data_IF_853474028202
#
_entry.id   IF_853474028202
#
_cell.length_a   1.000
_cell.length_b   1.000
_cell.length_c   1.000
_cell.angle_alpha   90.00
_cell.angle_beta   90.00
_cell.angle_gamma   90.00
#
_symmetry.space_group_name_H-M   'P 1'
#
loop_
_entity.id
_entity.type
_entity.pdbx_description
1 polymer ?
#
# COMPACT_ATOMS: atom_id res chain seq x y z
N UNK A 1 -3.16 -3.88 -13.00
CA UNK A 1 -2.81 -2.63 -12.41
C UNK A 1 -3.75 -1.52 -12.27
N UNK A 2 -4.02 -0.81 -11.79
CA UNK A 2 -4.73 0.52 -12.18
C UNK A 2 -4.02 1.47 -13.27
N UNK A 3 -4.69 2.00 -14.45
CA UNK A 3 -4.51 2.66 -15.46
C UNK A 3 -3.67 3.82 -14.28
N UNK A 4 -2.34 4.22 -14.92
CA UNK A 4 -1.89 5.08 -14.21
C UNK A 4 -2.23 6.94 -14.67
N UNK A 5 -3.08 6.83 -15.86
CA UNK A 5 -3.78 7.95 -16.31
C UNK A 5 -5.16 8.04 -15.66
N UNK A 6 -6.25 7.14 -15.25
CA UNK A 6 -7.04 7.17 -14.45
C UNK A 6 -6.55 7.02 -13.09
N UNK A 7 -5.20 6.78 -12.45
CA UNK A 7 -4.72 7.03 -11.26
C UNK A 7 -4.54 8.39 -10.68
N UNK A 8 -3.66 8.87 -11.63
CA UNK A 8 -3.54 10.23 -11.79
C UNK A 8 -4.80 11.35 -11.60
N UNK A 9 -5.41 11.33 -12.60
CA UNK A 9 -7.15 11.71 -12.84
C UNK A 9 -7.95 11.80 -11.27
N UNK A 10 -8.12 10.47 -10.64
CA UNK A 10 -8.52 9.83 -9.37
C UNK A 10 -7.80 10.79 -8.09
N UNK A 11 -6.62 11.15 -8.35
CA UNK A 11 -5.87 11.70 -7.21
C UNK A 11 -6.24 13.28 -7.32
N UNK A 12 -6.38 13.73 -8.89
CA UNK A 12 -6.37 15.04 -9.18
C UNK A 12 -7.40 15.57 -8.54
N UNK A 13 -8.98 14.69 -8.94
CA UNK A 13 -10.31 15.19 -8.28
C UNK A 13 -10.58 14.90 -6.95
N UNK A 14 -9.55 13.90 -6.10
CA UNK A 14 -9.49 13.48 -4.62
C UNK A 14 -9.19 15.05 -4.26
N UNK A 15 -7.68 15.79 -4.72
CA UNK A 15 -6.83 16.92 -4.35
C UNK A 15 -7.47 18.16 -4.54
N UNK A 16 -8.35 18.48 -5.57
CA UNK A 16 -9.15 19.74 -6.14
C UNK A 16 -10.42 19.53 -5.13
N UNK A 17 -10.81 18.65 -3.86
CA UNK A 17 -11.88 18.11 -3.26
C UNK A 17 -11.13 18.71 -2.00
N UNK A 18 -10.16 18.87 -1.84
CA UNK A 18 -9.48 18.88 -0.51
C UNK A 18 -9.36 17.81 0.46
N UNK A 19 -8.62 16.44 -1.10
CA UNK A 19 -7.91 15.41 -0.53
C UNK A 19 -8.78 14.17 -0.20
N UNK A 20 -10.27 14.31 -0.10
CA UNK A 20 -11.19 13.28 0.25
C UNK A 20 -12.30 13.17 -0.30
N UNK A 21 -13.35 12.67 -1.01
CA UNK A 21 -14.42 12.55 -1.62
C UNK A 21 -15.41 11.72 -1.45
N UNK A 22 -16.46 11.51 -1.27
CA UNK A 22 -17.72 10.58 -1.72
C UNK A 22 -17.46 9.85 -2.38
N UNK A 23 -17.85 8.33 -2.63
CA UNK A 23 -17.40 7.33 -3.76
C UNK A 23 -18.36 7.21 -4.47
N UNK A 24 -19.72 8.08 -4.23
CA UNK A 24 -20.45 8.25 -5.54
C UNK A 24 -20.20 10.02 -6.22
N UNK A 25 -20.07 10.95 -5.39
CA UNK A 25 -19.40 11.90 -5.79
C UNK A 25 -18.84 12.05 -6.98
N UNK A 26 -17.12 11.11 -6.29
CA UNK A 26 -16.05 10.71 -7.13
C UNK A 26 -16.69 9.79 -8.37
N UNK A 27 -17.74 8.75 -8.27
CA UNK A 27 -17.94 8.40 -9.47
C UNK A 27 -18.45 9.34 -10.77
N UNK A 28 -19.45 10.49 -10.00
CA UNK A 28 -20.23 11.27 -10.85
C UNK A 28 -18.63 12.03 -11.85
N UNK A 29 -17.83 12.86 -11.14
CA UNK A 29 -16.68 13.83 -11.50
C UNK A 29 -16.07 12.84 -12.61
N UNK A 30 -15.51 11.34 -12.75
CA UNK A 30 -15.22 10.28 -13.08
C UNK A 30 -15.47 10.06 -14.11
N UNK A 31 -17.12 9.68 -14.17
CA UNK A 31 -17.30 9.19 -14.84
C UNK A 31 -17.68 7.51 -15.47
N UNK A 32 -16.87 6.73 -14.25
CA UNK A 32 -16.42 5.03 -14.52
C UNK A 32 -18.65 4.75 -13.78
N UNK A 33 -18.23 3.55 -14.06
CA UNK A 33 -19.29 2.58 -13.28
C UNK A 33 -18.53 2.34 -11.85
N UNK A 34 -19.52 2.23 -10.68
CA UNK A 34 -19.16 1.51 -9.45
C UNK A 34 -18.20 0.60 -9.12
N UNK A 35 -18.48 -0.23 -10.13
CA UNK A 35 -17.35 -1.91 -10.60
C UNK A 35 -16.51 -1.26 -11.03
N UNK A 36 -15.94 -0.23 -12.16
CA UNK A 36 -14.75 -0.05 -12.39
C UNK A 36 -13.98 1.22 -11.62
N UNK A 37 -14.70 1.89 -11.04
CA UNK A 37 -13.65 2.48 -9.76
C UNK A 37 -13.64 1.60 -8.28
N UNK A 38 -14.35 0.67 -7.90
CA UNK A 38 -14.03 -0.17 -6.48
C UNK A 38 -12.58 -1.15 -7.21
N UNK A 39 -12.93 -1.46 -8.74
CA UNK A 39 -11.48 -2.37 -9.34
C UNK A 39 -10.05 -1.04 -9.53
N UNK A 40 -10.38 -0.13 -9.58
CA UNK A 40 -9.69 0.75 -9.94
C UNK A 40 -9.05 1.53 -8.61
N UNK A 41 -9.89 1.48 -7.70
CA UNK A 41 -8.93 1.89 -6.38
C UNK A 41 -8.76 0.67 -5.58
N UNK A 42 -9.12 -0.48 -5.74
CA UNK A 42 -8.18 -1.55 -5.49
C UNK A 42 -7.38 -2.33 -5.63
N UNK A 43 -7.11 -1.76 -6.80
CA UNK A 43 -5.54 -2.24 -7.92
C UNK A 43 -4.72 -1.05 -7.91
N UNK A 44 -5.48 0.29 -7.44
CA UNK A 44 -3.72 1.31 -6.61
C UNK A 44 -3.79 1.05 -5.34
N UNK A 45 -4.54 0.34 -4.40
CA UNK A 45 -4.07 0.08 -2.83
C UNK A 45 -4.28 1.39 -1.80
N UNK A 46 -4.35 0.64 -1.42
CA UNK A 46 -4.41 1.50 0.19
C UNK A 46 -3.35 3.02 0.27
N UNK A 47 -2.24 2.51 -0.32
CA UNK A 47 -1.09 3.79 -0.43
C UNK A 47 -1.10 4.67 -1.30
N UNK A 48 -2.29 4.64 -1.83
CA UNK A 48 -2.76 5.72 -2.84
C UNK A 48 -4.19 6.36 -2.73
N UNK A 49 -5.20 5.59 -2.50
CA UNK A 49 -6.40 5.76 -2.27
C UNK A 49 -6.70 4.65 -0.73
N UNK A 50 -7.29 5.05 0.05
CA UNK A 50 -7.85 4.63 1.66
C UNK A 50 -9.70 5.01 1.24
N UNK A 51 -9.68 3.53 1.02
CA UNK A 51 -11.36 3.66 1.11
C UNK A 51 -11.73 3.88 2.48
N UNK A 52 -12.75 4.28 2.64
CA UNK A 52 -13.19 4.60 4.21
C UNK A 52 -14.84 4.77 4.77
N UNK A 53 -15.29 4.63 5.95
CA UNK A 53 -16.20 4.96 6.32
C UNK A 53 -17.59 3.58 5.59
N UNK A 54 -16.60 2.46 5.65
CA UNK A 54 -17.44 1.56 5.43
C UNK A 54 -17.17 1.12 4.05
N UNK A 55 -16.58 2.18 2.98
CA UNK A 55 -16.72 2.13 2.04
C UNK A 55 -17.45 3.45 0.95
N UNK A 56 -17.99 4.02 2.20
CA UNK A 56 -19.04 5.55 1.50
C UNK A 56 -17.78 6.76 1.28
N UNK A 57 -16.37 6.72 1.35
CA UNK A 57 -15.54 7.85 0.66
C UNK A 57 -14.37 7.57 1.01
N UNK A 58 -13.26 8.25 0.11
CA UNK A 58 -12.53 7.92 -0.29
C UNK A 58 -11.37 8.99 -0.24
N UNK A 59 -10.38 8.59 -0.01
CA UNK A 59 -8.98 9.74 0.68
C UNK A 59 -7.83 9.39 0.12
N UNK A 60 -6.98 10.56 -0.64
CA UNK A 60 -5.93 10.74 -1.50
C UNK A 60 -4.68 10.16 -0.83
N UNK A 61 -3.79 9.60 -0.74
CA UNK A 61 -2.97 9.04 0.34
C UNK A 61 -1.59 9.50 -1.08
N UNK A 62 0.00 9.17 0.11
CA UNK A 62 1.07 9.86 -1.03
C UNK A 62 2.33 8.87 -0.14
N UNK A 63 2.96 8.29 -0.34
CA UNK A 63 4.26 7.96 0.44
C UNK A 63 5.43 8.94 0.05
N UNK A 64 5.23 9.98 -0.74
CA UNK A 64 5.95 11.22 -0.25
C UNK A 64 6.13 12.16 0.33
N UNK A 65 7.20 12.17 0.87
CA UNK A 65 7.73 13.24 1.86
C UNK A 65 8.78 14.34 2.00
N UNK A 66 8.58 15.21 2.87
CA UNK A 66 9.52 16.54 2.11
C UNK A 66 10.82 16.30 2.80
N UNK A 67 12.62 16.71 2.59
CA UNK A 67 13.27 16.66 2.66
C UNK A 67 13.22 17.08 3.98
N UNK A 68 13.87 16.71 5.58
CA UNK A 68 14.45 16.89 6.54
C UNK A 68 15.85 17.63 7.13
N UNK A 69 16.37 17.07 6.16
CA UNK A 69 18.00 17.88 6.02
C UNK A 69 18.19 18.84 6.25
N UNK A 70 19.30 19.39 6.35
CA UNK A 70 19.75 20.88 6.67
C UNK A 70 20.59 21.33 4.99
N UNK A 71 21.65 20.25 4.96
CA UNK A 71 22.59 19.63 3.88
C UNK A 71 21.80 18.60 3.16
N UNK A 72 21.73 18.33 1.89
CA UNK A 72 20.88 17.07 1.03
C UNK A 72 21.99 17.07 -0.27
N UNK A 73 23.03 15.75 -0.34
CA UNK A 73 23.43 15.86 -1.62
C UNK A 73 22.87 14.98 -2.49
N UNK A 74 21.16 15.20 -2.81
CA UNK A 74 20.30 14.34 -3.04
C UNK A 74 19.51 13.29 -2.69
N UNK A 75 18.91 13.39 -2.10
CA UNK A 75 17.53 12.53 -2.04
C UNK A 75 16.26 11.89 -2.66
N UNK A 76 15.82 11.06 -2.07
CA UNK A 76 14.08 10.40 -2.89
C UNK A 76 13.19 10.75 -2.19
N UNK A 77 13.33 12.50 -2.02
CA UNK A 77 12.07 13.64 -1.19
C UNK A 77 11.88 14.53 -1.67
N UNK A 78 11.37 15.28 -1.23
CA UNK A 78 11.05 16.60 -1.81
C UNK A 78 11.40 17.67 -1.23
N UNK A 79 12.42 18.73 -1.50
CA UNK A 79 13.37 20.04 -1.23
C UNK A 79 12.35 21.16 -1.10
N UNK A 80 11.98 21.48 0.11
CA UNK A 80 10.59 23.05 -0.15
C UNK A 80 10.54 23.34 1.29
N UNK A 81 10.00 24.52 0.94
CA UNK A 81 10.13 25.58 2.36
C UNK A 81 8.33 24.80 2.97
N UNK A 82 8.71 24.09 4.03
CA UNK A 82 7.54 24.19 5.06
C UNK A 82 6.57 25.30 5.50
N UNK A 83 7.05 25.85 5.32
CA UNK A 83 6.13 27.22 5.57
C UNK A 83 5.47 27.93 4.46
N UNK A 84 6.37 28.03 3.16
CA UNK A 84 5.04 27.92 2.02
C UNK A 84 4.46 27.25 1.95
N UNK A 85 4.79 26.14 2.06
CA UNK A 85 3.44 24.55 1.83
C UNK A 85 2.01 24.77 2.98
N UNK A 86 2.22 25.86 3.95
CA UNK A 86 1.60 26.05 5.07
C UNK A 86 1.18 27.43 4.73
N UNK A 87 0.95 28.15 3.73
CA UNK A 87 0.78 29.92 3.62
C UNK A 87 1.08 30.67 4.52
N UNK A 88 2.60 30.48 5.18
CA UNK A 88 2.97 31.05 6.52
C UNK A 88 4.58 31.47 6.28
N UNK A 89 4.96 31.62 4.71
CA UNK A 89 6.37 32.08 4.84
C UNK A 89 6.16 33.36 4.20
N UNK A 90 6.77 34.40 4.95
CA UNK A 90 6.70 35.90 4.65
C UNK A 90 7.94 35.89 4.00
N UNK A 91 9.26 35.05 3.40
CA UNK A 91 10.15 35.49 2.54
C UNK A 91 9.63 35.63 1.27
N UNK A 92 10.43 36.46 0.55
CA UNK A 92 10.29 36.01 -1.34
C UNK A 92 10.77 34.67 -1.58
N UNK A 93 10.42 34.13 -2.73
CA UNK A 93 11.09 33.41 -2.84
C UNK A 93 12.59 33.02 -3.22
N UNK A 94 12.95 34.81 -3.80
CA UNK A 94 14.88 34.26 -3.81
C UNK A 94 15.29 34.78 -2.89
N UNK A 95 14.68 35.00 -1.31
CA UNK A 95 15.05 35.22 0.36
C UNK A 95 14.95 34.19 1.02
N UNK A 96 14.41 32.80 0.51
CA UNK A 96 14.21 31.86 1.22
C UNK A 96 15.11 30.80 1.10
N UNK A 97 16.05 30.24 2.48
CA UNK A 97 16.92 29.20 2.29
C UNK A 97 16.51 28.08 0.92
N UNK A 98 14.69 27.42 0.92
CA UNK A 98 14.12 26.40 0.82
C UNK A 98 13.37 26.91 -0.83
N UNK A 99 13.53 25.79 -1.63
CA UNK A 99 12.37 26.25 -2.65
C UNK A 99 11.03 26.59 -2.15
N UNK A 100 10.43 27.39 -2.80
CA UNK A 100 9.33 27.63 -2.59
C UNK A 100 8.23 26.88 -3.65
N UNK A 101 9.27 26.80 -5.09
CA UNK A 101 8.20 26.31 -6.18
C UNK A 101 8.76 24.36 -5.88
N UNK A 102 7.22 23.88 -6.20
CA UNK A 102 6.89 22.53 -5.88
C UNK A 102 7.55 22.15 -7.21
N UNK A 103 7.01 22.23 -8.02
CA UNK A 103 7.52 21.70 -9.80
C UNK A 103 9.05 21.47 -9.78
N UNK A 104 9.89 21.98 -8.83
CA UNK A 104 11.44 22.23 -9.55
C UNK A 104 12.18 21.11 -10.21
N UNK A 105 13.16 21.45 -10.57
CA UNK A 105 14.34 20.25 -11.26
C UNK A 105 14.71 19.35 -10.46
N UNK A 106 14.96 19.66 -9.06
CA UNK A 106 14.92 18.31 -8.31
C UNK A 106 13.93 17.94 -7.70
N UNK A 107 12.88 18.10 -7.76
CA UNK A 107 11.62 17.52 -7.40
C UNK A 107 11.11 16.86 -8.37
N UNK A 108 11.17 17.57 -9.74
CA UNK A 108 10.65 16.53 -11.01
C UNK A 108 10.63 14.62 -11.24
N UNK A 109 11.53 14.92 -10.09
CA UNK A 109 12.30 12.93 -10.54
C UNK A 109 10.89 12.61 -9.34
N UNK A 110 11.32 12.84 -8.50
CA UNK A 110 10.31 12.40 -7.06
C UNK A 110 8.80 12.23 -7.58
N UNK A 111 8.65 13.51 -8.36
CA UNK A 111 7.07 13.57 -8.31
C UNK A 111 6.59 12.12 -9.45
N UNK A 112 7.12 12.23 -10.59
CA UNK A 112 7.95 11.22 -11.79
C UNK A 112 8.16 9.96 -10.76
N UNK A 113 8.43 9.90 -9.83
CA UNK A 113 8.37 8.12 -9.72
C UNK A 113 7.65 8.27 -8.79
N UNK A 114 6.51 8.50 -8.36
CA UNK A 114 5.28 8.33 -7.79
C UNK A 114 3.76 8.71 -8.22
N UNK A 115 4.17 8.99 -9.73
CA UNK A 115 3.01 9.30 -10.49
C UNK A 115 1.92 10.54 -10.26
N UNK A 116 2.75 11.61 -9.51
CA UNK A 116 2.05 12.76 -9.34
C UNK A 116 2.96 13.82 -10.25
N UNK A 117 3.05 13.60 -11.12
CA UNK A 117 3.30 14.30 -12.30
C UNK A 117 2.22 15.37 -13.06
N UNK A 118 1.13 15.03 -13.26
CA UNK A 118 -0.03 15.72 -13.59
C UNK A 118 -0.96 16.32 -12.56
N UNK A 119 -0.26 16.45 -11.25
CA UNK A 119 -0.99 17.49 -10.25
C UNK A 119 -0.15 18.99 -10.56
N UNK A 120 -0.97 19.90 -10.49
CA UNK A 120 -0.58 20.97 -9.89
C UNK A 120 -0.52 21.55 -8.80
N UNK A 121 0.61 22.51 -8.63
CA UNK A 121 0.72 23.43 -7.46
C UNK A 121 0.13 22.91 -5.81
N UNK A 122 -0.99 23.53 -5.92
CA UNK A 122 -2.32 23.30 -4.95
C UNK A 122 -3.02 21.90 -4.79
N UNK A 123 -2.72 21.15 -5.83
CA UNK A 123 -3.04 19.60 -5.61
C UNK A 123 -1.92 19.09 -4.63
N UNK A 124 -0.96 19.01 -4.89
CA UNK A 124 0.35 18.79 -4.34
C UNK A 124 0.46 19.24 -2.97
N UNK A 125 -0.12 20.36 -2.85
CA UNK A 125 0.03 20.99 -1.83
C UNK A 125 -1.30 20.36 -0.72
N UNK A 126 -2.34 20.03 -1.58
CA UNK A 126 -3.48 19.40 -0.18
C UNK A 126 -2.90 18.07 -0.20
N UNK A 127 -2.52 17.59 -1.28
CA UNK A 127 -1.81 15.83 -0.65
C UNK A 127 -0.81 15.70 0.07
N UNK A 128 0.03 16.42 0.55
CA UNK A 128 1.55 16.37 1.10
C UNK A 128 0.59 17.00 2.69
N UNK A 129 0.16 17.54 2.66
CA UNK A 129 -0.47 18.60 4.23
C UNK A 129 -1.08 17.55 4.60
N UNK A 130 -1.87 16.70 4.28
CA UNK A 130 -2.46 15.73 4.65
C UNK A 130 -1.47 13.98 5.16
N UNK A 131 -0.51 14.09 4.42
CA UNK A 131 0.21 12.87 4.68
C UNK A 131 1.58 12.66 4.88
N UNK A 132 2.35 14.30 5.21
CA UNK A 132 3.21 13.51 5.62
C UNK A 132 3.52 14.68 7.10
N UNK A 133 3.55 13.78 7.73
CA UNK A 133 4.14 14.12 9.56
C UNK A 133 4.86 14.99 9.97
N UNK A 134 5.72 15.47 9.07
CA UNK A 134 6.24 16.63 8.67
C UNK A 134 6.02 17.71 9.22
N UNK A 135 4.67 18.05 8.72
CA UNK A 135 4.02 19.05 9.07
C UNK A 135 3.47 19.30 10.52
N UNK A 136 2.84 18.24 10.96
CA UNK A 136 2.48 18.18 12.62
C UNK A 136 3.43 18.73 13.39
N UNK A 137 2.54 19.63 14.76
CA UNK A 137 3.35 20.06 15.40
C UNK A 137 4.00 18.54 16.83
N UNK A 138 5.21 19.05 17.35
CA UNK A 138 5.72 18.05 18.22
C UNK A 138 4.54 17.53 19.35
N UNK A 139 4.87 16.12 19.48
CA UNK A 139 4.35 15.25 20.49
C UNK A 139 4.77 15.76 21.79
N UNK A 140 4.07 15.74 23.24
CA UNK A 140 4.49 16.78 24.22
C UNK A 140 5.26 15.24 25.01
N UNK A 141 6.62 15.51 25.72
CA UNK A 141 7.54 15.00 25.99
C UNK A 141 6.80 14.39 27.63
N UNK A 142 6.25 15.31 28.03
CA UNK A 142 6.00 14.78 29.64
C UNK A 142 4.77 13.85 29.44
N UNK A 143 3.67 14.26 28.31
CA UNK A 143 2.92 13.31 28.25
C UNK A 143 3.27 11.70 28.12
N UNK A 144 4.01 11.73 27.20
CA UNK A 144 4.50 10.57 26.20
C UNK A 144 5.34 9.74 27.54
N UNK A 145 5.47 10.61 28.84
CA UNK A 145 6.37 9.76 29.30
C UNK A 145 5.46 8.17 30.36
N UNK A 146 6.04 7.25 30.57
CA UNK A 146 5.55 6.99 32.08
C UNK A 146 5.06 7.26 33.02
N UNK A 147 3.82 7.63 33.16
CA UNK A 147 2.86 8.33 34.54
C UNK A 147 2.01 9.42 33.32
N UNK A 148 2.43 9.62 32.26
CA UNK A 148 1.33 10.18 31.73
C UNK A 148 0.98 11.84 31.90
N UNK A 149 1.31 12.65 32.63
CA UNK A 149 0.86 13.87 33.45
C UNK A 149 1.61 14.81 32.65
N UNK A 150 1.04 15.55 31.76
CA UNK A 150 1.69 17.14 31.21
C UNK A 150 0.82 18.12 32.30
N UNK A 151 1.91 18.74 33.31
CA UNK A 151 1.13 19.95 34.08
C UNK A 151 0.01 21.06 32.97
N UNK A 152 0.69 21.40 32.17
CA UNK A 152 0.43 22.10 31.23
C UNK A 152 -1.73 22.10 30.83
N UNK A 153 -1.56 20.52 31.07
CA UNK A 153 -2.85 20.66 30.47
C UNK A 153 -3.46 21.37 29.25
N UNK A 154 -4.45 21.61 29.16
CA UNK A 154 -5.42 22.15 28.10
C UNK A 154 -4.56 23.28 27.50
N UNK A 155 -3.49 24.16 28.36
CA UNK A 155 -2.60 24.78 28.37
C UNK A 155 -1.33 24.98 27.37
N UNK A 156 -0.79 23.19 27.34
CA UNK A 156 0.09 22.68 26.17
C UNK A 156 0.03 23.30 24.76
N UNK A 157 1.34 23.78 23.87
CA UNK A 157 1.43 23.99 23.20
C UNK A 157 1.68 22.83 21.71
N UNK A 158 2.02 21.53 22.65
CA UNK A 158 2.57 20.10 22.06
C UNK A 158 1.37 19.43 22.01
N UNK A 159 1.39 18.01 20.93
CA UNK A 159 0.24 16.88 20.29
C UNK A 159 -0.01 16.44 22.37
N UNK A 160 -0.75 16.28 22.99
CA UNK A 160 -1.00 15.31 23.75
C UNK A 160 -1.50 13.97 22.68
N UNK A 161 -0.93 13.45 21.89
CA UNK A 161 -1.38 11.80 21.52
C UNK A 161 0.12 10.74 20.91
N UNK A 162 -0.07 9.99 21.38
CA UNK A 162 1.02 8.95 21.17
C UNK A 162 2.15 9.27 19.96
N UNK A 163 3.14 9.26 20.75
CA UNK A 163 4.46 9.63 19.70
C UNK A 163 4.39 8.49 18.70
N UNK A 164 4.04 7.06 19.27
CA UNK A 164 4.47 5.93 18.50
C UNK A 164 3.13 5.57 17.31
N UNK A 165 2.25 6.26 17.63
CA UNK A 165 0.97 6.19 16.64
C UNK A 165 1.43 6.72 15.96
N UNK A 166 1.86 8.41 15.78
CA UNK A 166 2.27 9.20 14.45
C UNK A 166 3.78 9.19 14.22
N UNK A 167 3.97 7.83 14.63
CA UNK A 167 4.69 7.22 13.62
C UNK A 167 4.88 6.11 13.35
N UNK A 168 3.99 5.59 13.06
CA UNK A 168 3.43 4.37 12.57
C UNK A 168 3.74 3.02 13.09
N UNK A 169 4.35 3.08 14.41
CA UNK A 169 4.82 2.24 14.83
C UNK A 169 4.16 1.48 16.48
N UNK A 170 3.12 2.29 16.86
CA UNK A 170 2.67 1.86 17.79
C UNK A 170 2.13 -0.11 18.14
N UNK A 171 2.61 -0.58 18.95
CA UNK A 171 2.57 -2.02 18.97
C UNK A 171 1.17 -2.10 19.91
N UNK A 172 0.90 -1.48 20.44
CA UNK A 172 -0.66 -1.50 21.10
C UNK A 172 -1.92 -0.90 20.14
N UNK A 173 -2.79 -2.14 20.53
CA UNK A 173 -4.26 -2.10 19.74
C UNK A 173 -5.05 -1.37 20.86
N UNK A 174 -4.76 -1.24 22.09
CA UNK A 174 -5.44 -0.26 23.24
C UNK A 174 -4.16 0.35 23.81
N UNK A 175 -3.79 1.49 23.17
CA UNK A 175 -2.66 1.54 23.98
C UNK A 175 -3.41 2.81 25.08
N UNK A 176 -2.33 3.03 26.26
CA UNK A 176 -2.65 3.71 27.40
C UNK A 176 -2.55 5.75 26.95
N UNK A 177 -2.12 5.99 25.50
CA UNK A 177 -1.80 6.92 25.25
C UNK A 177 -2.55 7.97 24.47
N UNK A 178 -3.39 8.56 23.90
CA UNK A 178 -4.68 8.94 23.11
C UNK A 178 -4.02 8.77 21.76
N UNK A 179 -4.70 8.40 20.90
CA UNK A 179 -4.31 8.40 19.45
C UNK A 179 -5.59 9.29 18.80
N UNK A 180 -5.97 9.86 19.53
CA UNK A 180 -7.45 11.32 19.20
C UNK A 180 -6.91 12.50 18.58
N UNK A 181 -6.34 13.23 17.76
CA UNK A 181 -6.21 14.30 16.61
C UNK A 181 -7.32 15.17 16.79
N UNK A 182 -8.19 15.02 16.92
CA UNK A 182 -9.98 15.30 16.79
C UNK A 182 -10.05 15.63 18.20
N UNK A 183 -9.36 15.57 18.94
CA UNK A 183 -9.72 15.67 20.71
C UNK A 183 -9.66 17.30 20.90
N UNK A 184 -10.05 18.34 21.55
CA UNK A 184 -10.06 19.54 21.42
C UNK A 184 -8.68 20.47 21.91
N UNK A 185 -8.14 19.52 22.63
CA UNK A 185 -6.80 20.37 23.00
C UNK A 185 -5.94 19.92 21.52
N UNK A 186 -5.65 18.79 20.78
CA UNK A 186 -5.50 18.46 19.55
C UNK A 186 -5.45 19.87 18.55
N UNK A 187 -6.63 19.21 18.40
CA UNK A 187 -7.56 20.56 17.13
C UNK A 187 -6.70 21.91 17.43
N UNK A 188 -6.47 22.17 18.37
CA UNK A 188 -6.45 24.03 18.65
C UNK A 188 -4.96 24.01 18.77
N UNK A 189 -4.04 23.04 18.95
CA UNK A 189 -2.46 22.86 18.46
C UNK A 189 -2.27 22.97 16.76
N UNK A 190 -3.22 21.64 16.24
CA UNK A 190 -3.01 21.77 15.18
C UNK A 190 -3.40 23.30 14.45
N UNK A 191 -4.39 24.11 14.70
CA UNK A 191 -4.97 25.19 14.43
C UNK A 191 -3.74 26.37 14.64
N UNK A 192 -3.20 25.88 15.23
CA UNK A 192 -1.76 27.11 15.40
C UNK A 192 -0.77 26.76 14.61
N UNK A 193 -0.71 25.91 13.50
CA UNK A 193 0.40 25.74 12.75
C UNK A 193 -0.56 25.65 11.19
N UNK A 194 -2.06 25.82 11.49
CA UNK A 194 -3.12 25.52 10.37
C UNK A 194 -3.33 24.94 9.63
N UNK A 195 -3.58 23.51 10.28
CA UNK A 195 -4.05 22.44 10.16
C UNK A 195 -5.61 22.97 10.22
N UNK A 196 -6.05 22.88 9.61
CA UNK A 196 -7.83 22.68 10.00
C UNK A 196 -8.51 21.53 10.02
N UNK A 197 -9.97 20.85 10.94
CA UNK A 197 -10.57 19.98 11.20
C UNK A 197 -10.66 19.22 9.87
N UNK A 198 -10.76 19.35 8.89
CA UNK A 198 -10.76 18.81 7.51
C UNK A 198 -9.34 17.66 7.62
N UNK A 199 -8.13 18.66 7.53
CA UNK A 199 -6.87 17.85 7.39
C UNK A 199 -6.78 17.13 8.68
N UNK A 200 -6.96 17.62 9.92
CA UNK A 200 -7.13 16.92 10.99
C UNK A 200 -7.83 15.28 11.09
N UNK A 201 -8.94 15.43 10.41
CA UNK A 201 -10.13 14.26 10.11
C UNK A 201 -9.12 13.03 9.01
N UNK A 202 -7.82 13.62 8.08
CA UNK A 202 -7.44 13.03 6.95
C UNK A 202 -6.63 12.44 7.74
N UNK A 203 -5.70 13.59 8.57
CA UNK A 203 -4.70 12.71 9.45
C UNK A 203 -5.33 11.45 10.27
N UNK A 204 -6.13 11.77 11.15
CA UNK A 204 -6.53 10.82 12.04
C UNK A 204 -7.06 9.37 11.30
N UNK A 205 -8.08 9.32 9.79
CA UNK A 205 -8.32 8.48 9.45
C UNK A 205 -6.83 7.84 8.86
N UNK A 206 -5.99 8.18 8.71
CA UNK A 206 -4.67 8.02 7.46
C UNK A 206 -3.98 6.97 9.23
N UNK A 207 -3.69 7.74 10.29
CA UNK A 207 -3.28 6.78 11.01
C UNK A 207 -3.95 5.74 11.92
N UNK A 208 -4.85 5.39 12.12
CA UNK A 208 -5.94 5.21 12.35
C UNK A 208 -5.66 3.53 11.07
N UNK A 209 -5.78 3.95 9.98
CA UNK A 209 -5.53 2.45 9.37
C UNK A 209 -4.00 2.41 9.41
N UNK A 210 -2.99 2.74 9.20
CA UNK A 210 -2.04 2.77 9.44
C UNK A 210 -1.50 1.68 10.52
N UNK A 211 -2.00 2.10 12.01
CA UNK A 211 -2.38 1.68 13.42
C UNK A 211 -2.88 -0.14 13.13
N UNK A 212 -3.65 0.37 12.75
CA UNK A 212 -4.79 -1.28 12.20
C UNK A 212 -3.86 -2.45 11.58
N UNK A 213 -3.11 -2.25 10.33
CA UNK A 213 -2.17 -2.69 9.31
C UNK A 213 -0.92 -3.15 10.42
N UNK A 214 -0.13 -2.15 11.02
CA UNK A 214 0.87 -2.16 11.58
C UNK A 214 0.78 -3.56 12.71
N UNK A 215 -0.15 -3.70 13.56
CA UNK A 215 -0.47 -4.42 14.63
C UNK A 215 -1.26 -5.70 13.33
N UNK A 216 -2.14 -5.82 13.21
CA UNK A 216 -2.44 -6.81 12.31
C UNK A 216 -1.34 -7.19 11.12
N UNK A 217 -0.40 -7.14 11.10
CA UNK A 217 0.75 -7.68 10.35
C UNK A 217 1.53 -8.26 11.20
N UNK A 218 1.87 -8.04 12.81
CA UNK A 218 2.81 -8.27 13.98
C UNK A 218 1.65 -9.97 14.48
N UNK A 219 0.20 -9.98 14.77
CA UNK A 219 -0.56 -10.84 14.68
C UNK A 219 -0.19 -12.19 13.86
N UNK A 220 -0.12 -11.48 12.28
CA UNK A 220 0.47 -12.89 11.65
C UNK A 220 1.21 -13.24 12.22
N UNK A 221 2.37 -12.78 12.43
CA UNK A 221 4.15 -13.44 12.94
C UNK A 221 4.45 -13.39 14.06
N UNK A 222 3.31 -13.76 14.59
CA UNK A 222 3.41 -13.66 16.47
C UNK A 222 2.48 -15.31 17.05
N UNK A 223 1.92 -15.89 15.69
CA UNK A 223 1.61 -17.04 16.10
C UNK A 223 2.11 -18.41 17.44
N UNK A 224 3.19 -17.79 17.56
CA UNK A 224 3.54 -19.01 18.50
C UNK A 224 3.77 -18.87 19.93
N UNK A 225 3.07 -17.86 20.35
CA UNK A 225 3.15 -17.66 22.16
C UNK A 225 1.70 -16.95 22.24
N UNK A 226 0.87 -17.61 22.70
CA UNK A 226 -0.37 -17.52 23.64
C UNK A 226 0.04 -16.83 24.79
N UNK A 227 -1.11 -15.72 25.15
CA UNK A 227 -0.78 -15.49 26.71
C UNK A 227 -1.94 -15.34 27.03
N UNK A 228 -4.05 -15.82 27.48
CA UNK A 228 -4.65 -15.05 27.75
C UNK A 228 -4.81 -14.93 28.57
N UNK A 229 -6.34 -13.36 28.55
CA UNK A 229 -7.17 -13.05 28.81
C UNK A 229 -8.08 -12.50 28.29
N UNK A 230 -9.22 -12.92 29.42
CA UNK A 230 -10.80 -13.01 29.04
C UNK A 230 -10.86 -11.30 28.70
N UNK A 231 -12.26 -11.78 28.03
CA UNK A 231 -13.68 -10.27 28.06
C UNK A 231 -13.81 -9.84 29.72
N UNK A 232 -13.64 -8.48 29.52
CA UNK A 232 -14.89 -7.72 30.08
C UNK A 232 -15.71 -7.19 28.68
N UNK A 233 -17.21 -7.44 29.08
CA UNK A 233 -18.09 -6.60 27.67
C UNK A 233 -19.12 -5.79 27.80
N UNK A 234 -18.71 -4.43 28.28
CA UNK A 234 -20.10 -3.56 28.35
C UNK A 234 -19.50 -2.20 28.73
N UNK A 235 -19.62 -1.28 27.87
CA UNK A 235 -20.25 -0.05 28.43
C UNK A 235 -20.76 0.67 27.39
N UNK A 236 -22.30 1.22 27.52
CA UNK A 236 -23.12 1.88 25.96
C UNK A 236 -22.15 3.48 26.43
N UNK A 237 -22.03 3.83 24.80
CA UNK A 237 -22.07 4.76 24.59
C UNK A 237 -23.00 5.64 24.84
N UNK A 238 -23.85 7.06 25.53
CA UNK A 238 -24.44 7.73 25.86
C UNK A 238 -24.42 9.28 25.86
N UNK A 239 -25.40 9.85 25.56
CA UNK A 239 -25.44 11.15 25.51
C UNK A 239 -24.16 12.33 25.23
N UNK A 240 -24.05 12.65 23.53
CA UNK A 240 -23.64 13.86 23.28
C UNK A 240 -24.92 14.70 23.43
N UNK A 241 -24.85 15.63 24.19
CA UNK A 241 -25.74 16.65 24.64
C UNK A 241 -26.08 17.58 23.23
N UNK A 242 -26.59 17.57 21.92
CA UNK A 242 -26.51 18.83 21.25
C UNK A 242 -27.45 20.16 22.17
N UNK A 243 -26.79 21.30 21.69
CA UNK A 243 -27.15 22.66 21.92
C UNK A 243 -28.47 22.98 21.23
N UNK A 244 -29.44 23.75 21.65
CA UNK A 244 -30.02 24.04 20.41
C UNK A 244 -29.92 25.23 19.34
N UNK A 245 -30.43 25.42 18.51
CA UNK A 245 -30.73 26.28 17.75
C UNK A 245 -32.16 26.35 17.05
N UNK A 246 -33.16 27.52 17.61
CA UNK A 246 -34.40 26.94 17.21
C UNK A 246 -34.92 27.45 15.49
N UNK A 247 -35.85 26.51 15.40
CA UNK A 247 -37.47 27.50 14.83
C UNK A 247 -37.59 25.91 14.13
N UNK A 248 -39.47 26.25 14.02
CA UNK A 248 -40.18 25.14 14.06
C UNK A 248 -41.20 25.04 12.24
N UNK A 249 -40.97 23.66 11.79
CA UNK A 249 -42.38 23.62 11.14
C UNK A 249 -42.99 22.27 11.54
N UNK A 250 -44.24 22.31 12.22
CA UNK A 250 -45.17 20.80 11.60
C UNK A 250 -45.04 19.55 11.71
N UNK A 251 -45.05 18.97 12.33
CA UNK A 251 -45.00 17.19 12.61
C UNK A 251 -46.49 16.77 10.89
N UNK A 252 -46.15 15.50 10.54
CA UNK A 252 -47.28 14.28 9.87
C UNK A 252 -46.91 13.23 10.26
N UNK A 253 -47.50 12.46 11.27
CA UNK A 253 -46.87 10.68 11.68
C UNK A 253 -48.07 10.54 10.75
N UNK A 254 -47.74 9.20 9.92
CA UNK A 254 -48.86 8.05 9.94
C UNK A 254 -48.02 7.01 10.49
N UNK A 255 -49.08 6.23 10.87
CA UNK A 255 -48.69 4.62 12.07
C UNK A 255 -49.36 3.99 11.00
N UNK A 256 -48.76 2.51 11.30
CA UNK A 256 -49.56 1.49 11.04
C UNK A 256 -48.26 -0.04 11.35
N UNK A 257 -48.66 -1.13 12.25
CA UNK A 257 -48.18 -2.21 12.11
C UNK A 257 -47.92 -3.24 11.22
N UNK A 258 -47.73 -4.30 11.71
CA UNK A 258 -48.10 -5.33 12.03
C UNK A 258 -46.90 -6.79 12.52
N UNK A 259 -47.32 -7.34 13.66
CA UNK A 259 -47.74 -8.49 13.95
C UNK A 259 -46.56 -9.48 13.51
N UNK A 260 -46.58 -10.60 14.70
CA UNK A 260 -45.23 -11.60 14.53
C UNK A 260 -46.02 -13.18 14.42
N UNK A 261 -45.61 -14.70 13.89
CA UNK A 261 -45.40 -15.78 13.66
C UNK A 261 -44.13 -16.29 13.81
N UNK A 262 -43.59 -16.92 14.93
CA UNK A 262 -44.04 -18.42 15.89
C UNK A 262 -43.61 -19.45 15.42
N UNK A 263 -42.65 -20.64 16.22
CA UNK A 263 -42.96 -21.86 16.20
C UNK A 263 -41.85 -22.40 15.20
N UNK A 264 -41.61 -23.71 15.22
CA UNK A 264 -41.64 -24.30 16.14
C UNK A 264 -40.08 -25.06 15.86
N UNK A 265 -40.14 -26.07 17.44
CA UNK A 265 -38.21 -26.74 17.56
C UNK A 265 -38.78 -28.42 17.20
N UNK A 266 -37.60 -29.08 17.17
CA UNK A 266 -37.37 -30.52 17.75
C UNK A 266 -36.21 -30.85 18.26
N UNK A 267 -36.18 -31.89 19.04
CA UNK A 267 -35.44 -31.74 20.50
C UNK A 267 -34.97 -32.81 20.90
N UNK A 268 -33.82 -32.51 21.87
CA UNK A 268 -32.92 -34.01 22.68
C UNK A 268 -32.83 -35.38 22.33
N UNK A 269 -31.69 -35.77 22.53
CA UNK A 269 -31.44 -35.82 24.61
C UNK A 269 -29.92 -36.50 24.51
N UNK A 270 -29.53 -36.14 26.16
CA UNK A 270 -28.14 -37.11 26.25
C UNK A 270 -28.68 -37.83 27.13
N UNK A 271 -28.18 -37.98 28.57
CA UNK A 271 -27.14 -37.69 29.29
C UNK A 271 -25.87 -38.95 30.31
N UNK A 272 -25.09 -38.47 30.82
CA UNK A 272 -24.14 -38.40 31.62
C UNK A 272 -23.32 -39.76 31.61
N UNK A 273 -21.90 -40.23 32.33
CA UNK A 273 -21.15 -39.76 32.99
C UNK A 273 -19.89 -40.86 33.70
N UNK A 274 -19.22 -40.96 34.45
CA UNK A 274 -18.56 -40.14 35.57
C UNK A 274 -17.11 -39.98 35.49
N UNK A 275 -16.42 -39.77 36.42
CA UNK A 275 -15.29 -39.65 36.58
C UNK A 275 -14.61 -40.09 38.14
N UNK A 276 -14.06 -40.95 39.02
CA UNK A 276 -12.29 -40.64 39.37
C UNK A 276 -11.67 -41.88 38.77
N UNK A 277 -10.13 -42.06 39.86
CA UNK A 277 -9.52 -40.55 40.20
C UNK A 277 -7.82 -41.15 40.44
N UNK A 278 -7.19 -40.46 39.77
CA UNK A 278 -5.95 -40.17 40.74
C UNK A 278 -4.49 -41.30 40.90
N UNK A 279 -3.27 -41.38 40.70
CA UNK A 279 -2.33 -40.23 41.45
C UNK A 279 -0.99 -40.25 40.80
N UNK A 280 0.31 -39.19 41.27
CA UNK A 280 0.94 -38.83 42.29
C UNK A 280 2.16 -40.17 41.64
N UNK A 281 3.39 -39.92 41.48
CA UNK A 281 4.17 -38.75 41.91
C UNK A 281 5.49 -38.34 41.57
N UNK A 282 6.23 -37.62 41.32
CA UNK A 282 7.52 -37.38 42.01
C UNK A 282 8.90 -37.16 40.95
N UNK A 283 10.31 -36.66 41.16
CA UNK A 283 11.29 -36.64 40.56
C UNK A 283 12.51 -37.52 41.17
N UNK A 284 13.81 -37.65 40.60
CA UNK A 284 14.53 -36.39 41.17
C UNK A 284 15.96 -36.17 40.23
N UNK A 285 16.44 -35.25 40.22
CA UNK A 285 17.93 -34.65 40.28
C UNK A 285 18.61 -35.69 40.11
N UNK A 286 19.65 -35.23 39.09
CA UNK A 286 21.02 -35.57 38.61
C UNK A 286 21.70 -34.58 37.85
N UNK A 287 23.21 -34.85 38.77
CA UNK A 287 24.10 -33.94 37.41
C UNK A 287 25.28 -34.73 36.92
N UNK A 288 25.84 -34.31 35.62
CA UNK A 288 26.96 -34.95 34.56
C UNK A 288 27.40 -34.94 33.57
N UNK A 289 28.47 -33.95 33.80
CA UNK A 289 29.62 -33.59 32.87
C UNK A 289 29.22 -32.80 31.49
N UNK A 290 30.68 -32.10 31.12
CA UNK A 290 30.92 -32.22 29.51
C UNK A 290 32.06 -33.11 28.88
N UNK A 291 31.96 -33.50 27.57
CA UNK A 291 32.83 -34.00 26.88
C UNK A 291 33.24 -33.45 25.54
N UNK A 292 33.68 -32.86 25.08
CA UNK A 292 33.54 -32.68 23.37
C UNK A 292 34.25 -34.21 22.85
N UNK A 293 34.17 -34.44 21.65
CA UNK A 293 34.68 -35.66 21.00
C UNK A 293 34.41 -35.29 19.34
N UNK A 294 35.78 -35.10 18.61
CA UNK A 294 35.69 -34.67 17.41
C UNK A 294 36.12 -36.28 16.42
N UNK A 295 35.83 -36.18 15.12
CA UNK A 295 36.14 -36.80 13.86
C UNK A 295 35.37 -38.24 14.14
N UNK A 296 35.63 -38.75 12.36
CA UNK A 296 36.18 -38.34 11.20
C UNK A 296 35.25 -39.40 10.33
N UNK A 297 34.80 -38.67 8.99
CA UNK A 297 34.62 -39.43 7.91
C UNK A 297 33.34 -40.27 7.62
N UNK A 298 33.54 -40.52 6.25
CA UNK A 298 34.16 -40.73 5.07
C UNK A 298 33.16 -40.35 3.49
N UNK A 299 33.95 -39.71 3.00
CA UNK A 299 33.44 -39.57 1.29
C UNK A 299 32.43 -40.50 0.68
N UNK A 300 31.38 -40.31 -0.28
CA UNK A 300 31.65 -41.36 -1.21
C UNK A 300 31.28 -39.77 -2.40
N UNK A 301 32.14 -40.01 -3.99
CA UNK A 301 31.98 -39.49 -4.86
C UNK A 301 30.59 -39.56 -5.41
N UNK A 302 29.87 -38.60 -6.29
CA UNK A 302 29.09 -38.74 -7.24
C UNK A 302 28.67 -37.80 -7.95
N UNK A 303 29.63 -37.15 -8.99
CA UNK A 303 30.06 -36.37 -9.82
C UNK A 303 28.25 -36.32 -10.33
N UNK A 304 27.76 -35.31 -10.35
CA UNK A 304 26.06 -34.67 -11.36
C UNK A 304 26.68 -33.34 -11.46
N UNK A 305 26.50 -33.58 -13.17
CA UNK A 305 26.35 -32.20 -13.91
C UNK A 305 25.28 -31.37 -13.78
N UNK A 306 24.68 -30.55 -12.57
CA UNK A 306 24.01 -29.43 -12.70
C UNK A 306 24.38 -28.32 -13.78
N UNK A 307 24.21 -28.92 -15.19
CA UNK A 307 24.23 -28.49 -16.24
C UNK A 307 23.14 -26.83 -16.12
N UNK A 308 23.81 -26.13 -15.62
CA UNK A 308 22.72 -24.74 -14.48
C UNK A 308 22.07 -24.26 -15.82
N UNK A 309 20.72 -24.10 -15.74
CA UNK A 309 19.69 -23.81 -16.36
C UNK A 309 19.96 -22.68 -16.39
N UNK A 310 19.69 -22.14 -17.51
CA UNK A 310 19.92 -20.17 -17.95
C UNK A 310 18.26 -20.31 -17.57
N UNK A 311 17.91 -19.82 -16.70
CA UNK A 311 16.21 -19.01 -16.57
C UNK A 311 15.96 -17.73 -17.58
N UNK A 312 15.85 -17.89 -18.40
CA UNK A 312 15.17 -17.48 -19.73
C UNK A 312 13.89 -16.79 -19.35
N UNK A 313 13.33 -16.79 -17.61
CA UNK A 313 12.84 -15.76 -17.06
C UNK A 313 13.78 -14.52 -17.01
N UNK A 314 12.95 -13.17 -16.95
CA UNK A 314 13.80 -11.66 -16.48
C UNK A 314 13.32 -11.70 -14.60
N UNK A 315 14.66 -11.73 -13.82
CA UNK A 315 14.24 -11.21 -12.91
C UNK A 315 13.82 -9.95 -12.51
N UNK A 316 12.32 -10.23 -11.91
CA UNK A 316 11.01 -9.16 -11.41
C UNK A 316 11.32 -8.50 -10.29
N UNK A 317 12.43 -8.97 -9.68
CA UNK A 317 12.74 -8.37 -8.09
C UNK A 317 13.72 -6.96 -8.57
N UNK A 318 14.72 -7.12 -9.67
CA UNK A 318 15.39 -6.59 -10.77
C UNK A 318 14.90 -5.49 -11.29
N UNK A 319 13.97 -5.87 -12.15
CA UNK A 319 13.20 -4.30 -13.16
C UNK A 319 12.65 -3.87 -11.66
N UNK A 320 12.29 -4.44 -10.79
CA UNK A 320 11.43 -3.41 -9.21
C UNK A 320 12.77 -2.61 -8.62
N UNK A 321 14.21 -2.81 -8.93
CA UNK A 321 15.65 -2.61 -7.97
C UNK A 321 15.74 -3.46 -6.83
N UNK A 322 15.01 -3.96 -6.44
CA UNK A 322 15.11 -5.08 -5.00
C UNK A 322 15.39 -6.59 -4.94
N UNK A 323 16.35 -6.89 -6.32
CA UNK A 323 17.11 -7.82 -6.15
C UNK A 323 18.47 -7.76 -5.64
N UNK A 324 18.34 -8.87 -4.02
CA UNK A 324 19.44 -8.92 -3.38
C UNK A 324 20.34 -9.60 -3.47
N UNK A 325 20.46 -10.25 -4.67
CA UNK A 325 21.44 -11.67 -5.09
C UNK A 325 22.53 -10.82 -6.09
N UNK A 326 22.14 -9.60 -6.48
CA UNK A 326 22.98 -9.20 -7.61
C UNK A 326 23.33 -10.10 -8.48
N UNK A 327 24.60 -10.25 -9.04
CA UNK A 327 25.33 -11.19 -10.06
C UNK A 327 25.24 -12.56 -9.90
N UNK A 328 24.43 -12.86 -8.66
CA UNK A 328 23.81 -14.55 -7.94
C UNK A 328 22.94 -14.98 -8.11
N UNK A 329 21.76 -13.70 -9.20
CA UNK A 329 20.37 -14.50 -9.37
C UNK A 329 20.92 -15.15 -10.74
N UNK A 330 19.50 -16.07 -10.46
CA UNK A 330 19.38 -16.61 -11.86
C UNK A 330 18.65 -16.49 -12.92
N UNK A 331 17.78 -15.61 -12.45
CA UNK A 331 16.99 -15.12 -13.61
C UNK A 331 17.73 -13.85 -14.15
N UNK A 332 17.57 -13.12 -15.28
CA UNK A 332 18.31 -12.39 -16.15
C UNK A 332 17.86 -11.11 -15.83
N UNK A 333 19.09 -10.19 -15.57
CA UNK A 333 18.65 -9.08 -15.05
C UNK A 333 18.47 -7.79 -16.03
N UNK A 334 17.70 -7.50 -16.48
CA UNK A 334 17.35 -6.83 -17.52
C UNK A 334 15.91 -5.82 -16.78
N UNK A 335 16.26 -4.19 -17.62
CA UNK A 335 15.25 -2.95 -17.39
C UNK A 335 14.24 -2.98 -17.38
N UNK A 336 13.61 -3.86 -19.07
CA UNK A 336 12.12 -3.68 -19.18
C UNK A 336 11.47 -5.56 -18.73
N UNK A 337 10.55 -5.44 -18.50
CA UNK A 337 9.93 -7.08 -18.12
C UNK A 337 9.66 -7.83 -19.36
N UNK A 338 10.26 -7.44 -20.49
CA UNK A 338 10.55 -8.39 -21.57
C UNK A 338 11.66 -7.97 -22.45
N UNK A 339 12.76 -9.06 -23.16
CA UNK A 339 13.76 -8.48 -23.33
C UNK A 339 13.95 -9.35 -25.05
N UNK A 340 14.44 -8.83 -26.28
CA UNK A 340 14.11 -9.66 -27.73
C UNK A 340 15.65 -9.70 -27.77
N UNK A 341 16.26 -10.87 -28.17
CA UNK A 341 17.14 -11.50 -28.54
C UNK A 341 17.46 -12.13 -30.11
N UNK A 342 18.89 -12.06 -30.58
CA UNK A 342 19.05 -12.64 -31.73
C UNK A 342 20.25 -13.25 -31.64
N UNK A 343 19.89 -14.44 -31.90
CA UNK A 343 21.69 -15.02 -32.04
C UNK A 343 22.41 -15.11 -32.95
N UNK A 344 23.75 -15.19 -32.89
CA UNK A 344 24.92 -14.71 -34.04
C UNK A 344 25.71 -16.03 -34.76
N UNK A 345 25.04 -16.97 -33.96
CA UNK A 345 25.68 -18.43 -34.36
C UNK A 345 26.60 -19.06 -32.86
N UNK A 346 26.91 -17.89 -31.72
CA UNK A 346 27.33 -18.77 -30.95
C UNK A 346 27.02 -18.09 -29.58
N UNK A 347 26.20 -16.71 -29.46
CA UNK A 347 25.49 -16.16 -28.17
C UNK A 347 24.59 -15.58 -28.90
N UNK A 348 23.76 -15.08 -27.95
CA UNK A 348 22.46 -14.02 -28.09
C UNK A 348 22.83 -12.46 -27.77
N UNK A 349 22.84 -11.76 -28.33
CA UNK A 349 22.68 -10.53 -28.62
C UNK A 349 21.13 -9.35 -28.42
N UNK A 350 21.50 -8.49 -28.26
CA UNK A 350 20.73 -7.80 -28.05
C UNK A 350 19.88 -7.22 -29.00
N UNK A 351 18.19 -7.26 -29.57
CA UNK A 351 17.93 -6.43 -30.51
C UNK A 351 17.82 -5.43 -29.99
N UNK A 352 18.09 -4.15 -30.72
CA UNK A 352 17.40 -2.59 -30.88
C UNK A 352 16.17 -2.39 -31.45
N UNK A 353 16.10 -1.45 -30.22
CA UNK A 353 14.26 -0.80 -30.58
C UNK A 353 13.35 -2.10 -30.44
N UNK A 354 13.73 -2.88 -29.03
CA UNK A 354 12.36 -3.67 -28.84
C UNK A 354 11.56 -3.54 -28.67
N UNK A 355 11.09 -1.85 -28.08
CA UNK A 355 9.85 -1.89 -27.51
C UNK A 355 8.38 -1.48 -28.86
N UNK A 356 9.19 -1.65 -30.19
CA UNK A 356 8.46 -1.65 -31.42
C UNK A 356 8.31 -2.78 -32.13
N UNK A 357 9.23 -3.65 -31.54
CA UNK A 357 9.13 -5.57 -32.07
C UNK A 357 8.46 -5.69 -31.18
N UNK A 358 8.31 -5.95 -29.65
CA UNK A 358 7.15 -6.12 -28.37
C UNK A 358 5.92 -5.58 -28.83
N UNK A 359 5.71 -4.24 -29.00
CA UNK A 359 4.80 -3.67 -29.49
C UNK A 359 3.76 -4.60 -31.20
N UNK A 360 4.40 -5.09 -31.79
CA UNK A 360 4.35 -5.47 -33.27
C UNK A 360 3.82 -7.27 -32.79
N UNK A 361 4.45 -7.59 -32.32
CA UNK A 361 4.38 -8.96 -31.53
C UNK A 361 3.08 -9.10 -30.65
N UNK A 362 2.92 -7.93 -30.09
CA UNK A 362 1.64 -8.24 -29.11
C UNK A 362 0.39 -7.86 -29.81
N UNK A 363 0.22 -8.17 -30.94
CA UNK A 363 -1.04 -7.95 -31.80
C UNK A 363 -1.27 -8.99 -33.15
N UNK A 364 -1.94 -9.81 -32.21
CA UNK A 364 -1.88 -11.33 -33.79
C UNK A 364 -2.50 -11.21 -34.76
N UNK A 365 -2.65 -9.76 -35.01
CA UNK A 365 -2.76 -9.78 -37.00
C UNK A 365 -1.23 -10.01 -37.50
N UNK A 366 -0.22 -9.55 -36.52
CA UNK A 366 1.06 -9.33 -37.35
C UNK A 366 2.03 -10.67 -37.09
N UNK A 367 2.12 -11.05 -38.47
CA UNK A 367 3.20 -12.72 -38.18
C UNK A 367 4.24 -12.22 -38.49
N UNK A 368 4.82 -11.00 -38.94
CA UNK A 368 6.43 -10.70 -38.91
C UNK A 368 6.37 -9.10 -39.25
N UNK A 369 7.40 -8.44 -38.77
CA UNK A 369 7.49 -6.80 -39.11
C UNK A 369 8.73 -6.83 -40.20
N UNK A 370 8.57 -6.35 -41.67
CA UNK A 370 9.16 -6.79 -42.68
C UNK A 370 10.22 -5.77 -42.64
N UNK A 371 10.06 -4.35 -41.81
CA UNK A 371 10.77 -3.47 -41.85
C UNK A 371 12.30 -3.58 -41.02
N UNK A 372 12.11 -5.30 -40.44
CA UNK A 372 13.32 -5.32 -39.63
C UNK A 372 13.83 -6.86 -39.96
N UNK A 373 13.04 -7.85 -40.74
CA UNK A 373 13.22 -8.94 -41.94
C UNK A 373 12.74 -10.00 -40.36
N UNK A 374 11.82 -9.51 -39.16
CA UNK A 374 11.96 -10.47 -37.98
C UNK A 374 10.72 -11.16 -38.71
N UNK A 375 10.29 -12.11 -38.14
CA UNK A 375 9.18 -13.49 -38.56
C UNK A 375 8.95 -14.09 -37.25
N UNK A 376 8.08 -13.32 -36.64
CA UNK A 376 6.97 -13.93 -35.38
C UNK A 376 6.48 -15.39 -34.94
N UNK A 377 6.02 -15.82 -36.58
CA UNK A 377 5.99 -17.31 -35.96
C UNK A 377 6.95 -18.57 -36.39
N UNK A 378 8.09 -18.26 -36.44
CA UNK A 378 9.01 -18.85 -37.31
C UNK A 378 10.30 -18.19 -36.27
N UNK A 379 9.99 -16.92 -35.13
CA UNK A 379 11.25 -16.54 -34.20
C UNK A 379 12.22 -16.26 -35.17
N UNK A 380 12.82 -15.94 -36.04
CA UNK A 380 13.59 -15.47 -36.92
C UNK A 380 13.44 -14.22 -37.51
N UNK A 381 15.13 -13.76 -37.72
CA UNK A 381 15.46 -12.22 -38.08
C UNK A 381 16.43 -13.03 -39.27
N UNK A 382 15.80 -12.24 -40.48
CA UNK A 382 16.66 -12.86 -41.68
C UNK A 382 16.57 -14.32 -41.85
N UNK A 383 18.09 -14.57 -41.14
CA UNK A 383 18.25 -16.11 -41.36
C UNK A 383 19.14 -16.37 -39.50
N UNK A 384 18.88 -15.36 -38.73
CA UNK A 384 19.40 -15.86 -37.48
C UNK A 384 17.85 -16.12 -36.76
N UNK A 385 17.85 -17.01 -35.32
CA UNK A 385 17.30 -17.14 -34.80
C UNK A 385 16.67 -15.99 -33.90
N UNK A 386 15.59 -15.47 -33.69
CA UNK A 386 15.15 -14.68 -32.01
C UNK A 386 14.85 -15.67 -31.64
N UNK A 387 14.86 -14.82 -30.03
CA UNK A 387 13.66 -15.29 -28.86
C UNK A 387 13.48 -13.72 -27.90
N UNK A 388 12.29 -14.05 -27.32
CA UNK A 388 11.63 -13.41 -26.17
C UNK A 388 11.99 -13.81 -24.84
N UNK A 389 12.18 -13.30 -24.30
CA UNK A 389 12.89 -13.45 -22.75
C UNK A 389 11.65 -12.18 -21.71
N UNK A 390 10.98 -13.02 -20.88
CA UNK A 390 9.87 -12.28 -20.15
C UNK A 390 10.24 -12.21 -18.89
N UNK A 391 9.10 -11.44 -17.92
CA UNK A 391 9.25 -11.47 -16.55
C UNK A 391 8.04 -12.91 -16.70
N UNK A 392 8.63 -13.13 -14.52
CA UNK A 392 7.64 -14.49 -14.36
C UNK A 392 6.08 -14.14 -14.92
N UNK A 393 5.05 -15.46 -15.44
CA UNK A 393 4.03 -15.70 -15.68
C UNK A 393 3.33 -14.89 -14.63
N UNK A 394 1.76 -14.11 -14.83
CA UNK A 394 0.65 -13.60 -14.23
C UNK A 394 0.04 -14.28 -13.00
N UNK A 395 0.00 -15.97 -14.24
CA UNK A 395 -0.48 -17.18 -13.07
C UNK A 395 0.21 -17.98 -12.14
N UNK A 396 1.39 -17.65 -12.12
CA UNK A 396 2.57 -18.09 -11.55
C UNK A 396 2.67 -17.20 -9.92
N UNK A 397 3.16 -16.05 -10.10
CA UNK A 397 2.77 -14.63 -9.47
C UNK A 397 2.24 -13.85 -9.43
N UNK A 398 0.82 -14.07 -9.20
CA UNK A 398 -0.33 -13.00 -9.64
C UNK A 398 -0.86 -12.17 -8.44
N UNK A 399 0.37 -12.15 -7.26
CA UNK A 399 0.52 -10.95 -6.39
C UNK A 399 1.80 -10.19 -6.98
N UNK A 400 1.89 -10.10 -8.06
CA UNK A 400 3.44 -9.28 -8.26
C UNK A 400 2.90 -8.41 -9.60
N UNK A 401 3.27 -7.00 -9.57
CA UNK A 401 3.26 -6.42 -10.40
C UNK A 401 4.82 -6.34 -11.66
N UNK A 402 4.30 -6.36 -12.90
CA UNK A 402 5.07 -6.90 -13.96
C UNK A 402 5.10 -7.91 -14.38
N UNK A 403 4.65 -8.84 -13.69
CA UNK A 403 4.35 -10.05 -14.05
C UNK A 403 3.86 -10.15 -15.67
N UNK A 404 4.32 -11.33 -16.44
CA UNK A 404 4.22 -11.49 -17.97
C UNK A 404 2.08 -11.85 -17.66
N UNK A 405 1.85 -11.30 -18.63
CA UNK A 405 0.07 -11.93 -18.96
C UNK A 405 -0.08 -12.17 -20.03
N UNK A 406 -0.34 -13.56 -20.32
CA UNK A 406 -0.71 -14.13 -21.70
C UNK A 406 -1.72 -14.26 -21.97
N UNK A 407 -2.34 -13.37 -23.22
CA UNK A 407 -3.52 -13.57 -23.74
C UNK A 407 -3.28 -14.65 -24.98
N UNK A 408 -4.43 -15.34 -25.31
CA UNK A 408 -4.94 -16.20 -26.60
C UNK A 408 -5.70 -15.84 -27.12
N UNK A 409 -5.14 -15.82 -28.56
CA UNK A 409 -6.31 -15.03 -29.43
C UNK A 409 -6.42 -16.41 -30.51
N UNK A 410 -7.67 -17.15 -31.10
CA UNK A 410 -7.73 -17.55 -32.11
C UNK A 410 -8.64 -17.08 -33.44
N UNK A 411 -8.30 -17.42 -34.79
CA UNK A 411 -8.99 -16.76 -35.66
C UNK A 411 -10.04 -17.65 -36.33
N UNK A 412 -10.87 -16.75 -36.40
CA UNK A 412 -12.57 -17.42 -36.89
C UNK A 412 -12.61 -17.81 -38.73
N UNK A 413 -13.77 -18.33 -39.07
CA UNK A 413 -14.03 -18.62 -40.16
C UNK A 413 -14.04 -17.13 -41.04
N UNK A 414 -14.25 -15.85 -40.36
CA UNK A 414 -14.38 -14.49 -40.95
C UNK A 414 -13.19 -13.97 -40.92
N UNK A 415 -11.69 -14.93 -40.84
CA UNK A 415 -10.51 -14.08 -40.69
C UNK A 415 -10.45 -13.01 -39.36
N UNK A 416 -11.11 -12.79 -38.24
CA UNK A 416 -11.45 -12.04 -37.26
C UNK A 416 -10.69 -13.11 -36.32
N UNK A 417 -9.61 -12.44 -35.44
CA UNK A 417 -9.31 -12.74 -34.11
C UNK A 417 -9.83 -12.37 -32.87
N UNK A 418 -10.17 -13.17 -32.00
CA UNK A 418 -11.18 -13.58 -30.62
C UNK A 418 -10.26 -13.87 -29.73
N UNK A 419 -10.59 -13.27 -28.86
CA UNK A 419 -10.02 -13.53 -27.48
C UNK A 419 -10.70 -15.17 -26.88
N UNK A 420 -9.32 -15.85 -26.49
CA UNK A 420 -9.99 -17.29 -26.04
C UNK A 420 -10.52 -16.93 -24.48
N UNK A 421 -11.50 -16.81 -24.16
CA UNK A 421 -12.49 -16.89 -22.81
C UNK A 421 -13.49 -15.99 -22.46
N UNK A 422 -13.79 -14.69 -24.10
CA UNK A 422 -14.81 -13.99 -23.81
C UNK A 422 -15.95 -14.51 -24.47
N UNK A 423 -16.50 -15.64 -24.01
CA UNK A 423 -17.97 -16.03 -24.84
C UNK A 423 -18.70 -16.12 -23.57
#
# INVERSE_FOLDING_TARGET
MSDPAVSSFLTQTLCAHGGRLGLRELQEYVGLSARQLQDTLSAAGPRRFLVVEGGAEVLAVTDVRVCVRKECDGCERLHLCKLHLMGRCHLRPSSCKYSHDIMNAENKKVLKNHDLSGLSEDELQVLLLQNDAFFLPDTCPFYNKKGGHCMQQNNCNKLHVCRHFLNGKCKFPRCIMSHNLLSGHAVRVLETVGIDGKIASNFQTIYDYKHMEFNGEQKKGNSGLKQDFEFDRGRNFTGIKELNTTLPTVESMLHVPPSQVLFIQSSHAGPSSTVPAQSQDQLPTGAGEKYEGKKDSSSDEASKDNKKDNCDEICLFYVWKYCKNKDKCESVHYHLPYKWEVHDGCFWRELPMMEEIEKAYCDPKNSSMASRNINFQTMTCSSSLVRRLSTPSSVTKPSFLLTTQWLWYWKNNEDKWIEYGEQ
#
